data_IF_834143784573
#
_entry.id   IF_834143784573
#
_cell.length_a   1.000
_cell.length_b   1.000
_cell.length_c   1.000
_cell.angle_alpha   90.00
_cell.angle_beta   90.00
_cell.angle_gamma   90.00
#
_symmetry.space_group_name_H-M   'P 1'
#
loop_
_entity.id
_entity.type
_entity.pdbx_description
1 polymer ?
#
# COMPACT_ATOMS: atom_id res chain seq x y z
N UNK A 1 -6.67 4.96 37.61
CA UNK A 1 -6.43 6.19 36.45
C UNK A 1 -4.91 6.50 35.76
N UNK A 2 -4.04 6.72 36.63
CA UNK A 2 -2.90 6.78 35.88
C UNK A 2 -2.02 5.89 34.73
N UNK A 3 -1.97 4.33 35.71
CA UNK A 3 -2.07 2.78 34.92
C UNK A 3 -2.76 2.73 33.37
N UNK A 4 -3.53 3.18 33.11
CA UNK A 4 -4.38 3.30 32.10
C UNK A 4 -3.32 4.44 31.23
N UNK A 5 -3.12 5.31 31.83
CA UNK A 5 -2.69 6.38 30.82
C UNK A 5 -1.40 5.81 30.28
N UNK A 6 -0.81 5.02 30.92
CA UNK A 6 0.98 4.32 30.65
C UNK A 6 0.56 3.14 29.74
N UNK A 7 -0.45 2.68 29.65
CA UNK A 7 -0.69 1.47 29.39
C UNK A 7 -1.11 1.79 27.68
N UNK A 8 -1.91 2.82 27.71
CA UNK A 8 -2.49 3.47 26.59
C UNK A 8 -1.10 4.66 25.67
N UNK A 9 -0.30 5.08 26.51
CA UNK A 9 0.83 5.75 25.79
C UNK A 9 1.87 4.74 25.39
N UNK A 10 2.14 3.62 25.92
CA UNK A 10 3.00 2.67 25.54
C UNK A 10 2.45 1.66 24.52
N UNK A 11 0.99 1.54 24.10
CA UNK A 11 0.83 1.05 23.03
C UNK A 11 0.84 1.50 22.17
N UNK A 12 0.72 3.23 21.98
CA UNK A 12 1.27 3.99 20.79
C UNK A 12 2.66 4.47 20.25
N UNK A 13 3.23 3.67 20.66
CA UNK A 13 5.07 3.51 20.65
C UNK A 13 5.44 2.22 19.53
N UNK A 14 4.53 1.27 19.65
CA UNK A 14 4.37 0.09 18.96
C UNK A 14 3.64 0.35 17.56
N UNK A 15 3.09 1.57 17.19
CA UNK A 15 2.77 2.22 16.21
C UNK A 15 3.60 1.59 14.81
N UNK A 16 3.50 0.91 13.98
CA UNK A 16 4.46 0.59 12.70
C UNK A 16 3.67 1.39 12.13
N UNK A 17 4.70 2.73 11.36
CA UNK A 17 4.02 4.05 10.59
C UNK A 17 4.53 3.33 9.03
N UNK A 18 3.34 2.31 8.56
CA UNK A 18 3.41 1.87 6.75
C UNK A 18 2.90 3.70 6.32
N UNK A 19 3.61 3.37 4.79
CA UNK A 19 3.18 4.15 3.86
C UNK A 19 1.80 4.47 3.48
N UNK A 20 1.42 5.93 3.67
CA UNK A 20 0.18 6.07 2.50
C UNK A 20 -0.20 6.06 1.23
N UNK A 21 -1.16 6.60 0.71
CA UNK A 21 -1.22 6.54 -0.95
C UNK A 21 -0.13 7.22 -1.65
N UNK A 22 0.26 8.36 -0.69
CA UNK A 22 1.36 9.22 -0.92
C UNK A 22 2.49 9.03 -1.23
N UNK A 23 3.04 7.72 -0.06
CA UNK A 23 4.34 7.22 -0.03
C UNK A 23 4.35 6.53 -0.91
N UNK A 24 3.34 5.56 -1.11
CA UNK A 24 3.42 4.59 -2.27
C UNK A 24 3.53 5.06 -3.72
N UNK A 25 2.90 6.49 -4.22
CA UNK A 25 2.50 6.96 -5.06
C UNK A 25 3.91 7.34 -5.49
N UNK A 26 5.00 8.06 -4.38
CA UNK A 26 6.30 8.46 -4.52
C UNK A 26 6.99 7.47 -4.88
N UNK A 27 6.87 6.48 -4.01
CA UNK A 27 8.20 5.30 -4.71
C UNK A 27 8.00 4.49 -5.78
N UNK A 28 6.45 4.63 -6.21
CA UNK A 28 6.52 3.99 -7.84
C UNK A 28 6.59 4.91 -8.67
N UNK A 29 6.30 6.34 -8.83
CA UNK A 29 7.29 7.31 -9.56
C UNK A 29 8.71 7.19 -9.30
N UNK A 30 9.39 7.45 -8.33
CA UNK A 30 11.14 7.25 -8.41
C UNK A 30 10.85 6.37 -9.48
N UNK A 31 10.40 4.80 -8.78
CA UNK A 31 11.10 3.33 -9.21
C UNK A 31 11.46 3.83 -10.59
N UNK A 32 9.96 3.99 -11.16
CA UNK A 32 9.92 4.00 -12.59
C UNK A 32 10.60 4.94 -13.53
N UNK A 33 10.78 5.89 -13.17
CA UNK A 33 11.84 7.12 -13.20
C UNK A 33 13.38 6.56 -13.51
N UNK A 34 13.67 5.46 -12.99
CA UNK A 34 14.83 4.77 -13.01
C UNK A 34 14.80 2.99 -13.91
N UNK A 35 13.45 2.72 -14.75
CA UNK A 35 13.64 1.88 -15.50
C UNK A 35 13.81 2.02 -16.80
N UNK A 36 14.56 1.04 -17.37
CA UNK A 36 15.06 0.96 -18.78
C UNK A 36 13.46 0.95 -19.75
N UNK A 37 13.80 1.61 -20.97
CA UNK A 37 12.76 1.83 -22.02
C UNK A 37 11.91 0.74 -22.40
N UNK A 38 12.40 -0.66 -22.34
CA UNK A 38 11.91 -2.30 -22.55
C UNK A 38 11.20 -2.50 -21.10
N UNK A 39 11.65 -1.94 -20.02
CA UNK A 39 10.34 -2.07 -18.71
C UNK A 39 9.11 -1.39 -18.56
N UNK A 40 9.58 -0.34 -18.83
CA UNK A 40 8.74 0.65 -19.37
C UNK A 40 7.69 0.78 -20.52
N UNK A 41 7.62 -0.10 -21.70
CA UNK A 41 6.86 -0.32 -22.30
C UNK A 41 6.25 -1.63 -22.10
N UNK A 42 6.98 -2.17 -21.12
CA UNK A 42 6.33 -3.49 -20.49
C UNK A 42 4.94 -2.61 -19.58
N UNK A 43 5.47 -2.23 -18.85
CA UNK A 43 4.49 -1.48 -17.64
C UNK A 43 3.52 -0.59 -18.67
N UNK A 44 3.77 -0.25 -19.41
CA UNK A 44 3.08 0.63 -20.34
C UNK A 44 1.45 -0.32 -21.29
N UNK A 45 2.45 -1.37 -21.51
CA UNK A 45 1.29 -2.27 -21.74
C UNK A 45 0.27 -3.16 -21.06
N UNK A 46 1.18 -3.43 -19.50
CA UNK A 46 0.93 -4.27 -18.61
C UNK A 46 -0.86 -3.56 -17.86
N UNK A 47 -0.35 -2.44 -17.61
CA UNK A 47 -1.50 -1.54 -16.84
C UNK A 47 -2.86 -1.26 -17.40
N UNK A 48 -3.99 -0.87 -16.75
CA UNK A 48 -5.05 -0.49 -17.52
C UNK A 48 -4.79 0.94 -18.60
N UNK A 49 -4.94 0.77 -19.48
CA UNK A 49 -5.10 1.55 -20.22
C UNK A 49 -5.66 3.02 -19.99
N UNK A 50 -6.45 3.29 -19.33
CA UNK A 50 -6.71 4.65 -18.91
C UNK A 50 -5.67 5.33 -17.65
N UNK A 51 -4.98 4.70 -17.22
CA UNK A 51 -3.87 5.29 -16.64
C UNK A 51 -2.70 5.10 -17.25
N UNK A 52 -2.41 5.35 -18.58
CA UNK A 52 -1.47 5.93 -19.80
C UNK A 52 0.09 5.09 -19.29
N UNK A 53 0.21 4.04 -18.91
CA UNK A 53 1.74 3.87 -17.93
C UNK A 53 2.23 4.15 -16.86
N UNK A 54 1.08 4.89 -16.61
CA UNK A 54 1.53 5.45 -15.11
C UNK A 54 1.42 4.63 -13.61
N UNK A 55 2.64 3.88 -13.71
CA UNK A 55 2.60 3.24 -12.48
C UNK A 55 2.41 3.69 -10.72
N UNK A 56 2.29 4.79 -10.50
CA UNK A 56 1.96 5.85 -9.61
C UNK A 56 0.72 5.51 -9.64
N UNK A 57 -0.36 5.89 -10.26
CA UNK A 57 -1.32 6.02 -9.97
C UNK A 57 -2.40 4.62 -9.31
N UNK A 58 -1.39 3.07 -9.57
CA UNK A 58 -2.02 1.93 -9.02
C UNK A 58 -1.29 1.57 -8.33
N UNK A 59 -0.61 2.60 -7.58
CA UNK A 59 0.80 2.01 -6.36
C UNK A 59 0.04 1.52 -4.97
N UNK A 60 -1.43 2.18 -4.85
CA UNK A 60 -2.21 1.90 -3.29
C UNK A 60 -3.13 1.01 -3.74
N UNK A 61 -3.42 0.63 -4.95
CA UNK A 61 -4.30 -0.68 -5.54
C UNK A 61 -4.25 -1.62 -4.17
N UNK A 62 -3.09 -2.58 -3.94
CA UNK A 62 -3.44 -3.25 -2.80
C UNK A 62 -3.52 -2.93 -1.49
N UNK A 63 -3.69 -2.01 -0.90
CA UNK A 63 -4.70 -1.49 -0.07
C UNK A 63 -6.16 -1.22 0.02
N UNK A 64 -6.69 -0.42 -0.95
CA UNK A 64 -7.25 0.11 -1.75
C UNK A 64 -8.23 -0.93 -1.68
N UNK A 65 -7.69 -2.37 -2.46
CA UNK A 65 -8.69 -3.52 -2.90
C UNK A 65 -9.38 -4.62 -1.28
N UNK A 66 -8.92 -3.84 0.01
CA UNK A 66 -9.13 -4.26 0.97
C UNK A 66 -10.79 -4.14 1.74
N UNK A 67 -10.80 -2.77 1.07
CA UNK A 67 -11.86 -2.13 2.14
C UNK A 67 -13.22 -2.10 1.19
N UNK A 68 -14.54 -2.29 2.12
CA UNK A 68 -15.51 -2.33 1.46
C UNK A 68 -16.57 -1.11 0.98
N UNK A 69 -15.71 0.07 1.53
CA UNK A 69 -15.78 1.56 0.70
C UNK A 69 -15.46 1.83 -0.40
N UNK A 70 -14.02 0.97 -0.68
CA UNK A 70 -13.07 1.53 -1.82
C UNK A 70 -13.56 -0.34 -2.82
N UNK A 71 -13.51 -0.86 -2.67
CA UNK A 71 -14.12 -2.46 -3.22
C UNK A 71 -15.54 -2.82 -2.72
N UNK A 72 -16.11 -2.49 -3.03
CA UNK A 72 -17.58 -2.63 -2.32
C UNK A 72 -18.11 -4.20 -3.18
N UNK A 73 -17.53 -4.56 -4.16
CA UNK A 73 -18.07 -5.91 -4.75
C UNK A 73 -17.13 -7.34 -4.60
N UNK A 74 -16.11 -7.09 -3.89
CA UNK A 74 -15.19 -8.43 -3.68
C UNK A 74 -14.09 -7.76 -2.84
N UNK A 75 -13.76 -7.22 -2.19
CA UNK A 75 -13.30 -6.60 -1.08
C UNK A 75 -13.05 -8.23 0.10
N UNK A 76 -13.76 -9.18 -0.10
CA UNK A 76 -13.78 -10.06 0.93
C UNK A 76 -12.79 -11.16 0.12
N UNK A 77 -13.28 -10.98 -0.73
CA UNK A 77 -11.74 -11.61 -1.73
C UNK A 77 -10.52 -11.85 -1.55
N UNK A 78 -10.19 -10.48 -1.51
CA UNK A 78 -8.82 -10.07 -0.97
C UNK A 78 -8.33 -9.98 0.52
N UNK A 79 -9.19 -10.28 1.22
CA UNK A 79 -8.79 -10.38 2.73
C UNK A 79 -7.28 -11.27 3.01
N UNK A 80 -7.43 -12.48 2.34
CA UNK A 80 -6.06 -13.06 2.52
C UNK A 80 -4.93 -12.28 2.33
N UNK A 81 -4.79 -11.73 1.48
CA UNK A 81 -3.46 -10.10 1.28
C UNK A 81 -2.95 -9.35 2.18
N UNK A 82 -3.98 -9.51 3.47
CA UNK A 82 -3.93 -8.34 4.38
C UNK A 82 -2.21 -8.57 5.52
N UNK A 83 -2.21 -9.78 5.13
CA UNK A 83 -1.09 -10.03 5.62
C UNK A 83 0.54 -10.10 5.37
N UNK A 84 0.19 -9.64 3.83
CA UNK A 84 1.49 -9.42 2.92
C UNK A 84 1.95 -8.28 3.29
N UNK A 85 1.68 -7.10 3.60
CA UNK A 85 1.87 -5.56 4.10
C UNK A 85 2.44 -5.32 5.05
N UNK A 86 2.72 -6.46 6.02
CA UNK A 86 4.20 -6.11 6.89
C UNK A 86 4.32 -7.60 7.36
N UNK A 87 5.18 -7.24 7.91
CA UNK A 87 5.84 -8.68 8.61
C UNK A 87 5.50 -8.22 10.69
N UNK A 88 5.24 -8.87 11.44
CA UNK A 88 5.35 -9.11 12.51
C UNK A 88 7.14 -9.74 13.45
N UNK A 89 7.30 -8.66 13.78
CA UNK A 89 8.79 -8.93 14.42
C UNK A 89 8.86 -9.25 16.51
N UNK A 90 9.67 -10.25 16.22
CA UNK A 90 9.72 -10.23 18.19
C UNK A 90 10.18 -8.49 18.83
N UNK A 91 9.72 -8.47 20.00
CA UNK A 91 9.60 -7.21 20.45
C UNK A 91 11.60 -7.55 21.11
#
# INVERSE_FOLDING_TARGET
MLRLYFVLFYQCILCVFGWGPIGHSLVAHLAQSQLDSSTNNWIYNYIPSDLSGNLSAIASWPDIILYPDTNPLDYTNWQWSRELHFINTPD
#
